data_IF_657095148396
#
_entry.id   IF_657095148396
#
_cell.length_a   1.000
_cell.length_b   1.000
_cell.length_c   1.000
_cell.angle_alpha   90.00
_cell.angle_beta   90.00
_cell.angle_gamma   90.00
#
_symmetry.space_group_name_H-M   'P 1'
#
loop_
_entity.id
_entity.type
_entity.pdbx_description
1 polymer ?
#
# COMPACT_ATOMS: atom_id res chain seq x y z
N UNK A 1 4.97 11.40 2.65
CA UNK A 1 3.82 11.26 3.49
C UNK A 1 4.42 11.22 4.97
N UNK A 2 4.03 11.92 5.90
CA UNK A 2 4.58 11.79 7.51
C UNK A 2 3.71 10.61 8.00
N UNK A 3 2.59 10.06 8.28
CA UNK A 3 1.85 9.45 8.63
C UNK A 3 2.23 8.04 9.40
N UNK A 4 3.96 7.74 9.08
CA UNK A 4 4.56 7.13 9.71
C UNK A 4 4.94 7.12 11.23
N UNK A 5 4.71 8.49 11.57
CA UNK A 5 5.24 9.12 12.45
C UNK A 5 3.90 9.21 14.03
N UNK A 6 2.62 8.87 13.15
CA UNK A 6 1.14 8.96 13.69
C UNK A 6 0.56 7.79 14.59
N UNK A 7 1.28 7.22 15.64
CA UNK A 7 1.02 5.42 16.31
C UNK A 7 -0.76 5.68 16.40
N UNK A 8 -1.05 6.94 16.89
CA UNK A 8 -2.52 7.18 18.06
C UNK A 8 -3.30 7.14 16.83
N UNK A 9 -2.97 7.16 15.28
CA UNK A 9 -4.02 6.43 14.33
C UNK A 9 -4.89 5.46 14.46
N UNK A 10 -5.95 5.00 14.39
CA UNK A 10 -6.39 3.69 13.88
C UNK A 10 -5.60 3.19 12.68
N UNK A 11 -6.15 1.89 12.15
CA UNK A 11 -5.76 1.49 11.16
C UNK A 11 -6.67 1.62 9.71
N UNK A 12 -8.05 2.33 10.34
CA UNK A 12 -8.85 2.45 9.45
C UNK A 12 -8.41 4.01 9.15
N UNK A 13 -8.19 4.85 9.72
CA UNK A 13 -7.83 6.65 9.77
C UNK A 13 -6.80 6.56 8.84
N UNK A 14 -5.29 5.87 8.84
CA UNK A 14 -4.52 5.68 8.15
C UNK A 14 -4.68 5.06 6.65
N UNK A 15 -5.37 3.97 6.60
CA UNK A 15 -6.21 3.88 5.04
C UNK A 15 -7.05 4.95 4.48
N UNK A 16 -7.83 5.74 5.18
CA UNK A 16 -8.57 6.64 4.80
C UNK A 16 -7.76 7.83 4.51
N UNK A 17 -7.03 8.36 5.15
CA UNK A 17 -5.37 8.95 4.86
C UNK A 17 -4.54 8.70 3.44
N UNK A 18 -4.09 7.57 3.39
CA UNK A 18 -3.79 6.88 1.99
C UNK A 18 -5.06 6.80 1.29
N UNK A 19 -6.02 6.38 1.10
CA UNK A 19 -7.57 6.57 0.17
C UNK A 19 -7.34 7.94 -0.85
N UNK A 20 -7.35 9.10 0.65
CA UNK A 20 -8.10 10.39 0.49
C UNK A 20 -6.58 10.80 -1.19
N UNK A 21 -5.51 10.28 -0.81
CA UNK A 21 -3.92 11.38 -1.31
C UNK A 21 -3.59 10.36 -2.68
N UNK A 22 -3.77 9.14 -2.77
CA UNK A 22 -3.22 7.89 -3.51
C UNK A 22 -4.57 7.76 -4.71
N UNK A 23 -5.13 7.79 -4.06
CA UNK A 23 -6.46 7.42 -4.78
C UNK A 23 -6.56 7.94 -6.30
N UNK A 24 -6.70 9.06 -6.08
CA UNK A 24 -6.94 10.33 -7.48
C UNK A 24 -5.57 10.46 -8.16
N UNK A 25 -4.43 10.15 -7.56
CA UNK A 25 -3.34 10.23 -8.12
C UNK A 25 -2.65 9.18 -8.71
N UNK A 26 -3.32 7.49 -8.61
CA UNK A 26 -3.33 6.19 -8.86
C UNK A 26 -3.88 6.43 -10.13
N UNK A 27 -5.14 6.85 -10.13
CA UNK A 27 -5.78 6.94 -11.11
C UNK A 27 -5.87 7.72 -12.71
N UNK A 28 -5.55 8.88 -12.08
CA UNK A 28 -4.48 9.94 -13.35
C UNK A 28 -3.23 9.41 -14.21
N UNK A 29 -2.36 8.66 -12.68
CA UNK A 29 -0.98 8.67 -13.53
C UNK A 29 -1.02 7.47 -14.23
N UNK A 30 -1.82 6.43 -12.82
CA UNK A 30 -1.96 4.93 -13.36
C UNK A 30 -1.77 4.89 -14.76
N UNK A 31 -2.93 5.64 -15.28
CA UNK A 31 -3.04 5.17 -17.22
C UNK A 31 -1.77 5.43 -18.13
N UNK A 32 -1.28 6.32 -17.74
CA UNK A 32 0.07 6.94 -18.62
C UNK A 32 1.50 5.87 -18.28
N UNK A 33 1.77 6.22 -16.80
CA UNK A 33 3.59 5.55 -16.34
C UNK A 33 3.05 4.54 -15.35
N UNK A 34 2.33 3.42 -16.10
CA UNK A 34 1.79 2.37 -15.10
C UNK A 34 3.16 1.45 -13.74
N UNK A 35 4.25 1.40 -14.77
CA UNK A 35 5.68 1.28 -14.52
C UNK A 35 5.75 2.68 -13.16
N UNK A 36 5.95 3.55 -13.10
CA UNK A 36 6.40 4.51 -12.01
C UNK A 36 5.20 4.68 -11.04
N UNK A 37 3.89 4.54 -11.75
CA UNK A 37 2.78 4.68 -10.57
C UNK A 37 2.96 3.43 -9.59
N UNK A 38 3.19 2.47 -10.15
CA UNK A 38 3.36 0.81 -9.22
C UNK A 38 4.66 1.05 -8.44
N UNK A 39 5.80 1.82 -8.79
CA UNK A 39 6.85 2.32 -7.64
C UNK A 39 6.46 2.79 -7.12
N UNK A 40 6.08 4.04 -6.92
CA UNK A 40 5.03 5.29 -5.89
C UNK A 40 4.43 4.22 -4.80
N UNK A 41 3.53 3.26 -5.62
CA UNK A 41 2.28 3.03 -4.87
C UNK A 41 3.44 1.88 -3.66
N UNK A 42 4.24 1.05 -4.42
CA UNK A 42 5.16 0.50 -3.28
C UNK A 42 5.73 0.69 -2.00
N UNK A 43 6.39 2.17 -2.72
CA UNK A 43 6.63 3.28 -1.66
C UNK A 43 5.63 3.66 -0.07
N UNK A 44 4.33 3.76 -0.49
CA UNK A 44 3.57 3.81 0.12
C UNK A 44 3.45 2.67 1.15
N UNK A 45 3.56 1.69 0.78
CA UNK A 45 3.28 0.02 1.50
C UNK A 45 4.51 0.13 1.82
N UNK A 46 5.75 0.36 1.40
CA UNK A 46 7.17 0.46 2.51
C UNK A 46 6.66 1.16 3.97
N UNK A 47 5.77 2.74 3.77
CA UNK A 47 5.72 3.45 4.50
C UNK A 47 4.76 3.02 5.66
N UNK A 48 3.39 2.16 5.21
CA UNK A 48 2.50 1.45 6.28
C UNK A 48 3.26 0.29 7.07
N UNK A 49 4.13 -0.12 6.14
CA UNK A 49 4.75 -1.31 6.88
C UNK A 49 5.90 -1.01 7.90
N UNK A 50 5.92 0.22 7.92
CA UNK A 50 6.93 0.77 8.84
C UNK A 50 6.58 1.75 9.59
N UNK A 51 4.64 2.00 9.64
CA UNK A 51 4.31 2.19 10.39
C UNK A 51 3.94 1.27 11.49
N UNK A 52 3.02 0.40 10.78
CA UNK A 52 2.63 -1.15 11.53
C UNK A 52 3.68 -2.26 12.77
N UNK A 53 4.73 -1.41 12.02
CA UNK A 53 6.05 -2.03 12.50
C UNK A 53 6.26 -1.27 14.13
N UNK A 54 5.56 0.05 14.37
CA UNK A 54 5.70 1.08 15.07
C UNK A 54 5.18 0.60 16.24
N UNK A 55 3.45 0.89 15.33
CA UNK A 55 2.07 0.43 16.14
C UNK A 55 2.20 -0.88 17.21
N UNK A 56 2.97 -1.72 16.44
CA UNK A 56 2.16 -3.29 16.50
C UNK A 56 3.97 -3.82 17.30
N UNK A 57 3.83 -3.76 18.47
CA UNK A 57 5.43 -4.33 19.28
C UNK A 57 5.64 -6.07 18.87
N UNK A 58 4.69 -6.30 18.70
CA UNK A 58 5.06 -7.69 17.34
C UNK A 58 5.50 -8.27 16.58
N UNK A 59 5.02 -6.84 15.81
CA UNK A 59 6.09 -6.88 14.58
C UNK A 59 7.22 -5.95 14.54
N UNK A 60 7.50 -5.10 15.16
CA UNK A 60 8.39 -3.84 15.81
C UNK A 60 9.27 -4.63 15.11
N UNK A 61 10.41 -6.00 15.40
CA UNK A 61 11.83 -6.83 14.53
C UNK A 61 11.31 -7.98 13.81
N UNK A 62 10.20 -7.55 13.17
CA UNK A 62 9.72 -8.70 12.35
C UNK A 62 9.41 -8.28 10.79
N UNK A 63 10.34 -7.53 10.21
CA UNK A 63 9.94 -6.85 8.71
C UNK A 63 9.25 -7.72 7.74
N UNK A 64 9.93 -9.05 7.96
CA UNK A 64 9.17 -10.08 6.64
C UNK A 64 7.69 -10.21 7.15
N UNK A 65 7.65 -10.46 8.56
CA UNK A 65 6.31 -10.47 9.21
C UNK A 65 5.00 -9.37 8.84
N UNK A 66 5.46 -8.30 8.97
CA UNK A 66 4.98 -6.97 8.63
C UNK A 66 4.67 -7.38 6.94
N UNK A 67 5.40 -7.52 6.09
CA UNK A 67 5.19 -7.27 4.62
C UNK A 67 4.27 -8.61 4.45
N UNK A 68 3.85 -9.75 5.28
CA UNK A 68 3.49 -10.98 4.69
C UNK A 68 2.03 -10.57 5.60
N UNK A 69 1.89 -9.59 6.61
CA UNK A 69 0.83 -9.60 7.26
C UNK A 69 -0.37 -8.51 6.34
N UNK A 70 0.32 -8.04 5.68
CA UNK A 70 -0.21 -7.14 4.68
C UNK A 70 -0.45 -7.09 3.57
N UNK A 71 0.63 -8.49 2.75
CA UNK A 71 0.05 -9.22 1.77
C UNK A 71 -1.39 -9.85 1.89
N UNK A 72 -1.18 -10.53 3.11
CA UNK A 72 -2.87 -11.30 3.51
C UNK A 72 -4.04 -10.10 3.52
N UNK A 73 -3.80 -9.16 4.07
CA UNK A 73 -5.10 -8.16 4.16
C UNK A 73 -5.14 -7.55 2.80
N UNK A 74 -3.97 -7.43 2.00
CA UNK A 74 -4.13 -7.32 0.57
C UNK A 74 -5.45 -8.25 -0.42
N UNK A 75 -5.01 -9.70 0.51
CA UNK A 75 -5.47 -10.90 -0.66
C UNK A 75 -7.19 -10.70 -0.33
N UNK A 76 -7.46 -10.77 1.26
CA UNK A 76 -9.09 -10.49 1.72
C UNK A 76 -9.46 -9.58 1.60
N UNK A 77 -8.93 -7.99 1.48
CA UNK A 77 -9.54 -6.83 1.42
C UNK A 77 -8.52 -6.12 0.36
N UNK A 78 -8.90 -6.55 -1.24
CA UNK A 78 -8.21 -5.85 -1.85
C UNK A 78 -8.62 -4.21 -1.78
N UNK A 79 -9.49 -4.20 -1.26
CA UNK A 79 -10.81 -2.99 -1.87
C UNK A 79 -10.26 -1.61 -1.07
N UNK A 80 -9.61 -2.32 0.24
CA UNK A 80 -9.41 -1.51 1.76
C UNK A 80 -8.21 -0.13 1.24
N UNK A 81 -7.08 -0.29 0.60
CA UNK A 81 -6.78 0.61 -0.59
C UNK A 81 -6.60 0.71 -1.69
N UNK A 82 -7.24 2.17 -2.44
CA UNK A 82 -7.69 2.14 -3.61
C UNK A 82 -6.50 1.94 -4.25
N UNK A 83 -4.95 1.55 -4.12
CA UNK A 83 -4.01 1.29 -4.96
C UNK A 83 -3.49 0.12 -5.32
N UNK A 84 -4.21 -0.90 -3.93
CA UNK A 84 -4.15 -1.94 -4.53
C UNK A 84 -4.38 -2.70 -5.44
N UNK A 85 -5.47 -2.01 -6.16
CA UNK A 85 -6.51 -2.42 -7.52
C UNK A 85 -5.55 -2.44 -8.89
N UNK A 86 -4.58 -1.08 -8.53
CA UNK A 86 -3.85 -1.20 -9.62
C UNK A 86 -2.31 -1.53 -9.76
N UNK A 87 -2.27 -2.23 -9.20
CA UNK A 87 -0.78 -2.70 -8.73
C UNK A 87 -1.30 -4.14 -9.27
N UNK A 88 -2.90 -4.98 -8.98
CA UNK A 88 -2.93 -5.69 -9.63
C UNK A 88 -3.15 -5.99 -10.78
N UNK A 89 -3.69 -4.86 -11.88
CA UNK A 89 -4.00 -4.58 -13.00
C UNK A 89 -2.87 -3.90 -14.15
N UNK A 90 -1.98 -3.82 -13.17
CA UNK A 90 -0.48 -3.70 -13.88
C UNK A 90 0.28 -4.61 -14.56
N UNK A 91 0.10 -5.82 -13.35
CA UNK A 91 0.91 -6.74 -12.93
C UNK A 91 0.18 -8.21 -13.96
N UNK A 92 -1.05 -7.99 -14.16
CA UNK A 92 -1.81 -8.99 -14.95
C UNK A 92 -2.11 -8.50 -16.71
N UNK A 93 -1.11 -6.96 -16.63
CA UNK A 93 -1.61 -6.30 -17.83
C UNK A 93 -0.04 -7.32 -18.24
N UNK A 94 0.98 -6.95 -17.35
CA UNK A 94 2.62 -7.65 -17.66
C UNK A 94 2.68 -8.96 -18.16
N UNK A 95 1.87 -9.78 -17.12
CA UNK A 95 2.09 -11.13 -17.31
C UNK A 95 1.46 -11.82 -18.64
N UNK A 96 -0.07 -10.55 -19.08
CA UNK A 96 0.06 -11.32 -20.87
C UNK A 96 0.72 -11.02 -22.09
N UNK A 97 2.02 -10.30 -21.54
CA UNK A 97 2.51 -9.78 -22.88
C UNK A 97 3.97 -9.85 -22.63
N UNK A 98 4.06 -11.66 -22.50
CA UNK A 98 4.98 -12.62 -23.14
C UNK A 98 4.34 -13.88 -23.31
#
# INVERSE_FOLDING_TARGET
>A
MRFHLRSDLSFNDITKMINAKAGPWAAYYGRFRPSETAYVLFHIDKYLVRWARRKYKHLRRAPRRAWRTLAEIRRTRPGLLAHWRWDMRTRTAAARAG
#
